data_IF_169211699742
#
_entry.id   IF_169211699742
#
_cell.length_a   1.000
_cell.length_b   1.000
_cell.length_c   1.000
_cell.angle_alpha   90.00
_cell.angle_beta   90.00
_cell.angle_gamma   90.00
#
_symmetry.space_group_name_H-M   'P 1'
#
loop_
_entity.id
_entity.type
_entity.pdbx_description
1 polymer ?
#
# COMPACT_ATOMS: atom_id res chain seq x y z
N UNK A 1 -6.59 -17.54 0.40
CA UNK A 1 -7.41 -18.98 -0.25
C UNK A 1 -7.95 -17.83 -1.64
N UNK A 2 -7.24 -18.46 -2.51
CA UNK A 2 -7.74 -17.59 -3.83
C UNK A 2 -9.11 -17.36 -4.51
N UNK A 3 -9.76 -17.99 -4.06
CA UNK A 3 -11.34 -18.53 -3.97
C UNK A 3 -11.90 -17.70 -2.52
N UNK A 4 -11.78 -16.84 -2.38
CA UNK A 4 -12.36 -15.77 -0.89
C UNK A 4 -13.96 -17.06 -0.99
N UNK A 5 -14.84 -17.44 0.35
CA UNK A 5 -15.93 -17.99 0.55
C UNK A 5 -15.28 -19.28 0.29
N UNK A 6 -15.56 -20.12 -1.37
CA UNK A 6 -15.63 -20.83 -1.88
C UNK A 6 -14.60 -21.89 -1.34
N UNK A 7 -13.22 -21.95 -1.22
CA UNK A 7 -12.28 -22.27 -0.82
C UNK A 7 -12.67 -22.80 1.28
N UNK A 8 -13.11 -21.70 1.84
CA UNK A 8 -13.09 -22.03 2.98
C UNK A 8 -14.22 -23.02 3.53
N UNK A 9 -15.12 -22.68 2.98
CA UNK A 9 -16.28 -23.10 2.90
C UNK A 9 -15.82 -24.60 2.86
N UNK A 10 -15.59 -25.20 1.11
CA UNK A 10 -15.32 -26.43 1.16
C UNK A 10 -14.44 -26.90 2.15
N UNK A 11 -13.55 -26.78 2.86
CA UNK A 11 -12.17 -26.86 3.61
C UNK A 11 -12.73 -27.07 5.12
N UNK A 12 -14.03 -26.65 5.42
CA UNK A 12 -14.38 -26.96 6.79
C UNK A 12 -14.90 -28.38 6.45
N UNK A 13 -15.14 -28.69 5.39
CA UNK A 13 -16.28 -30.26 5.30
C UNK A 13 -15.56 -31.26 6.04
N UNK A 14 -14.10 -31.26 5.30
CA UNK A 14 -13.37 -32.76 6.12
C UNK A 14 -13.64 -32.98 7.38
N UNK A 15 -13.04 -31.27 8.36
CA UNK A 15 -13.03 -31.58 9.79
C UNK A 15 -14.35 -32.14 10.47
N UNK A 16 -15.17 -31.66 10.04
CA UNK A 16 -16.75 -31.53 10.68
C UNK A 16 -17.07 -33.26 10.14
N UNK A 17 -17.14 -33.37 9.24
CA UNK A 17 -16.98 -34.89 8.83
C UNK A 17 -16.03 -35.78 9.64
N UNK A 18 -15.12 -35.60 10.24
CA UNK A 18 -14.37 -36.37 10.79
C UNK A 18 -14.64 -35.99 12.47
N UNK A 19 -15.22 -35.31 13.18
CA UNK A 19 -16.30 -34.70 14.27
C UNK A 19 -17.25 -35.50 14.49
N UNK A 20 -17.88 -35.60 13.09
CA UNK A 20 -18.83 -36.40 13.24
C UNK A 20 -18.63 -37.84 13.90
N UNK A 21 -17.64 -38.57 13.16
CA UNK A 21 -17.14 -39.95 13.01
C UNK A 21 -16.85 -40.00 14.80
N UNK A 22 -16.30 -38.87 15.07
CA UNK A 22 -15.45 -39.17 16.44
C UNK A 22 -15.21 -38.82 17.67
N UNK A 23 -16.10 -37.74 17.35
CA UNK A 23 -16.72 -36.72 18.31
C UNK A 23 -18.65 -37.10 19.50
N UNK A 24 -18.60 -37.06 20.13
CA UNK A 24 -19.81 -36.88 21.09
C UNK A 24 -20.58 -35.50 20.78
N UNK A 25 -21.96 -35.16 20.64
CA UNK A 25 -22.80 -34.53 20.23
C UNK A 25 -22.15 -33.00 20.87
N UNK A 26 -21.96 -32.65 22.27
CA UNK A 26 -21.42 -31.75 22.43
C UNK A 26 -19.95 -30.60 21.87
N UNK A 27 -19.22 -31.67 21.97
CA UNK A 27 -17.64 -31.68 21.08
C UNK A 27 -17.97 -30.97 19.87
N UNK A 28 -18.39 -31.90 19.35
CA UNK A 28 -18.94 -31.57 17.79
C UNK A 28 -19.65 -30.22 17.71
N UNK A 29 -20.86 -30.38 17.89
CA UNK A 29 -21.41 -28.23 17.69
C UNK A 29 -20.21 -27.10 18.27
N UNK A 30 -19.76 -28.03 19.31
CA UNK A 30 -18.33 -26.44 20.25
C UNK A 30 -17.69 -26.72 18.93
N UNK A 31 -16.90 -27.70 18.18
CA UNK A 31 -15.95 -27.70 17.03
C UNK A 31 -16.62 -27.01 15.99
N UNK A 32 -17.83 -27.20 15.41
CA UNK A 32 -18.33 -26.94 14.26
C UNK A 32 -18.52 -25.17 14.08
N UNK A 33 -19.19 -25.13 15.46
CA UNK A 33 -18.87 -23.58 16.22
C UNK A 33 -17.72 -22.33 15.62
N UNK A 34 -16.68 -23.25 16.57
CA UNK A 34 -15.68 -22.38 16.52
C UNK A 34 -15.13 -22.12 14.76
N UNK A 35 -15.22 -23.60 14.18
CA UNK A 35 -14.63 -23.37 12.60
C UNK A 35 -15.29 -22.31 11.87
N UNK A 36 -16.62 -22.30 12.20
CA UNK A 36 -17.33 -21.35 11.26
C UNK A 36 -17.07 -19.71 11.71
N UNK A 37 -17.14 -19.63 13.20
CA UNK A 37 -16.82 -18.45 13.98
C UNK A 37 -15.20 -17.87 13.00
N UNK A 38 -14.48 -18.87 13.04
CA UNK A 38 -12.96 -18.88 12.70
C UNK A 38 -13.13 -18.19 11.15
N UNK A 39 -13.54 -19.02 10.37
CA UNK A 39 -14.05 -18.74 9.38
C UNK A 39 -14.55 -17.60 8.98
N UNK A 40 -16.12 -17.00 9.43
CA UNK A 40 -15.59 -15.75 9.43
C UNK A 40 -15.07 -14.33 9.81
N UNK A 41 -14.86 -14.52 10.87
CA UNK A 41 -13.75 -13.40 11.72
C UNK A 41 -12.42 -13.45 10.49
N UNK A 42 -11.80 -14.15 10.43
CA UNK A 42 -10.61 -14.72 9.09
C UNK A 42 -10.53 -14.05 7.81
N UNK A 43 -12.02 -15.03 6.91
CA UNK A 43 -12.69 -14.71 5.75
C UNK A 43 -12.99 -13.31 5.27
N UNK A 44 -14.16 -12.44 5.88
CA UNK A 44 -14.62 -11.43 6.20
C UNK A 44 -14.39 -10.34 7.38
N UNK A 45 -13.61 -10.19 7.90
CA UNK A 45 -13.53 -9.06 8.82
C UNK A 45 -11.73 -8.82 8.53
N UNK A 46 -11.13 -9.98 8.87
CA UNK A 46 -9.22 -9.38 8.78
C UNK A 46 -8.94 -9.67 7.44
N UNK A 47 -9.49 -10.85 6.47
CA UNK A 47 -8.64 -10.54 5.03
C UNK A 47 -9.62 -9.51 4.28
N UNK A 48 -10.84 -8.95 4.62
CA UNK A 48 -11.56 -7.64 3.36
C UNK A 48 -10.60 -6.20 3.95
N UNK A 49 -10.45 -6.32 5.35
CA UNK A 49 -9.49 -5.17 5.99
C UNK A 49 -8.59 -4.84 5.56
N UNK A 50 -8.11 -5.84 5.15
CA UNK A 50 -6.46 -6.06 4.78
C UNK A 50 -6.00 -5.98 3.14
N UNK A 51 -7.20 -6.88 2.22
CA UNK A 51 -7.37 -6.78 1.08
C UNK A 51 -7.88 -5.28 0.17
N UNK A 52 -8.85 -4.69 1.18
CA UNK A 52 -9.20 -3.66 0.45
C UNK A 52 -8.47 -2.28 -0.04
N UNK A 53 -7.52 -2.29 0.78
CA UNK A 53 -6.97 -1.26 0.47
C UNK A 53 -6.17 -1.25 -0.68
N UNK A 54 -5.70 -2.77 -1.13
CA UNK A 54 -4.49 -2.84 -2.20
C UNK A 54 -4.91 -2.98 -3.22
N UNK A 55 -6.04 -3.07 -3.55
CA UNK A 55 -6.58 -3.27 -5.26
C UNK A 55 -6.13 -1.99 -6.07
N UNK A 56 -6.83 -0.73 -5.62
CA UNK A 56 -7.22 0.60 -6.04
C UNK A 56 -7.29 0.33 -7.74
N UNK A 57 -8.45 -0.28 -8.21
CA UNK A 57 -8.87 -0.60 -9.75
C UNK A 57 -10.43 -0.45 -9.53
N UNK A 58 -10.97 0.11 -10.55
CA UNK A 58 -12.18 0.97 -10.75
C UNK A 58 -12.92 -0.11 -10.61
N UNK A 59 -14.15 -0.13 -10.18
CA UNK A 59 -15.67 -1.15 -10.36
C UNK A 59 -15.81 -1.74 -11.59
N UNK A 60 -15.93 -0.58 -12.10
CA UNK A 60 -16.48 -0.84 -13.45
C UNK A 60 -15.27 -1.42 -14.36
N UNK A 61 -14.06 -0.83 -14.71
CA UNK A 61 -13.45 -2.19 -15.05
C UNK A 61 -13.28 -3.59 -14.62
N UNK A 62 -13.19 -3.61 -13.16
CA UNK A 62 -13.45 -4.89 -12.48
C UNK A 62 -15.02 -5.72 -13.34
N UNK A 63 -15.91 -5.34 -13.06
CA UNK A 63 -17.09 -5.90 -13.82
C UNK A 63 -17.00 -6.31 -15.39
N UNK A 64 -16.42 -4.95 -16.29
CA UNK A 64 -16.20 -5.60 -17.39
C UNK A 64 -15.24 -6.61 -18.14
N UNK A 65 -14.47 -6.82 -17.10
CA UNK A 65 -13.05 -7.94 -16.99
C UNK A 65 -13.72 -9.02 -16.65
N UNK A 66 -14.41 -9.09 -15.56
CA UNK A 66 -14.99 -10.35 -14.60
C UNK A 66 -15.70 -10.74 -16.22
N UNK A 67 -17.07 -10.16 -16.40
CA UNK A 67 -17.73 -10.47 -17.30
C UNK A 67 -16.97 -10.98 -19.10
N UNK A 68 -15.61 -10.58 -19.41
CA UNK A 68 -15.18 -10.88 -20.13
C UNK A 68 -14.49 -12.25 -19.87
N UNK A 69 -14.20 -12.63 -18.43
CA UNK A 69 -13.21 -13.84 -18.40
C UNK A 69 -14.35 -14.88 -18.06
N UNK A 70 -15.56 -14.19 -17.50
CA UNK A 70 -16.54 -15.10 -17.23
C UNK A 70 -17.02 -16.15 -18.79
N UNK A 71 -17.12 -15.37 -19.82
CA UNK A 71 -17.91 -15.12 -21.28
C UNK A 71 -16.54 -16.41 -21.72
N UNK A 72 -15.13 -16.14 -21.28
CA UNK A 72 -13.98 -16.86 -22.00
C UNK A 72 -14.06 -18.16 -21.38
N UNK A 73 -13.68 -18.23 -20.21
CA UNK A 73 -14.13 -19.51 -19.42
C UNK A 73 -14.02 -19.70 -18.11
N UNK A 74 -15.71 -19.13 -17.98
CA UNK A 74 -16.48 -19.51 -17.59
C UNK A 74 -16.29 -19.29 -15.52
N UNK A 75 -16.69 -19.74 -14.72
CA UNK A 75 -16.26 -19.85 -12.91
C UNK A 75 -15.59 -19.35 -13.12
N UNK A 76 -14.44 -20.12 -13.72
CA UNK A 76 -13.23 -20.32 -13.33
C UNK A 76 -12.22 -18.83 -14.28
N UNK A 77 -12.70 -18.70 -14.95
CA UNK A 77 -12.57 -16.95 -15.48
C UNK A 77 -12.61 -16.02 -15.05
N UNK A 78 -13.53 -15.81 -14.12
CA UNK A 78 -14.26 -15.04 -13.17
C UNK A 78 -13.19 -14.83 -11.78
N UNK A 79 -12.77 -16.68 -11.50
CA UNK A 79 -11.70 -15.90 -10.30
C UNK A 79 -10.37 -15.63 -10.68
N UNK A 80 -10.07 -15.81 -11.88
CA UNK A 80 -8.49 -15.41 -12.05
C UNK A 80 -8.44 -13.60 -12.61
N UNK A 81 -9.64 -13.65 -13.17
CA UNK A 81 -9.98 -11.78 -13.64
C UNK A 81 -9.27 -10.95 -12.47
N UNK A 82 -9.29 -10.72 -11.34
CA UNK A 82 -8.77 -9.97 -10.29
C UNK A 82 -7.49 -9.90 -10.22
N UNK A 83 -6.83 -11.01 -10.18
CA UNK A 83 -4.94 -11.11 -9.71
C UNK A 83 -4.71 -10.80 -11.01
N UNK A 84 -4.97 -11.11 -12.25
CA UNK A 84 -5.04 -10.63 -13.56
C UNK A 84 -4.57 -9.32 -13.78
N UNK A 85 -5.68 -8.78 -13.85
CA UNK A 85 -5.97 -7.30 -13.92
C UNK A 85 -4.42 -6.50 -13.33
N UNK A 86 -5.00 -6.52 -11.86
CA UNK A 86 -3.71 -6.35 -10.47
C UNK A 86 -2.26 -6.76 -11.09
N UNK A 87 -2.30 -7.79 -11.96
CA UNK A 87 -0.66 -8.12 -12.20
C UNK A 87 -0.41 -7.24 -13.05
N UNK A 88 -1.39 -6.93 -14.14
CA UNK A 88 -1.55 -6.34 -14.89
C UNK A 88 -1.15 -4.58 -14.75
N UNK A 89 -2.25 -4.22 -13.97
CA UNK A 89 -1.76 -2.39 -13.37
C UNK A 89 -0.51 -2.31 -12.69
N UNK A 90 0.09 -2.95 -12.02
CA UNK A 90 1.26 -3.08 -10.58
C UNK A 90 2.46 -3.04 -12.33
N UNK A 91 2.17 -4.06 -13.63
CA UNK A 91 3.24 -4.16 -14.06
C UNK A 91 3.24 -2.85 -15.10
N UNK A 92 2.67 -2.21 -15.12
CA UNK A 92 1.76 -0.65 -16.24
C UNK A 92 2.47 0.33 -15.15
N UNK A 93 2.02 0.28 -13.74
CA UNK A 93 2.80 1.20 -12.58
C UNK A 93 4.60 1.41 -12.30
N UNK A 94 4.89 -0.10 -12.34
CA UNK A 94 6.53 0.31 -12.93
C UNK A 94 7.15 0.51 -13.71
N UNK A 95 6.38 0.53 -15.06
CA UNK A 95 6.93 1.48 -16.21
C UNK A 95 6.59 2.81 -16.28
N UNK A 96 7.44 4.08 -16.04
CA UNK A 96 7.25 5.39 -16.15
C UNK A 96 6.54 5.67 -17.53
N UNK A 97 6.58 5.28 -18.32
CA UNK A 97 5.94 5.53 -19.81
C UNK A 97 4.15 5.19 -20.12
N UNK A 98 3.99 4.10 -19.08
CA UNK A 98 2.69 3.15 -19.41
C UNK A 98 1.52 3.61 -18.11
N UNK A 99 2.17 4.22 -16.96
CA UNK A 99 1.92 4.87 -15.67
C UNK A 99 0.33 5.64 -15.70
N UNK A 100 0.46 6.44 -16.92
CA UNK A 100 -0.91 7.62 -17.28
C UNK A 100 -1.99 5.93 -17.25
N UNK A 101 -1.81 5.10 -17.97
CA UNK A 101 -2.88 3.87 -18.60
C UNK A 101 -3.40 3.53 -17.37
N UNK A 102 -2.02 3.06 -15.56
CA UNK A 102 -2.41 2.51 -14.76
C UNK A 102 -3.30 3.67 -13.77
N UNK A 103 -3.25 4.45 -13.95
CA UNK A 103 -3.83 5.83 -13.21
C UNK A 103 -5.21 5.98 -13.44
N UNK A 104 -5.58 5.34 -15.03
CA UNK A 104 -7.12 5.49 -15.60
C UNK A 104 -7.51 3.84 -15.29
N UNK A 105 -7.27 3.10 -14.67
CA UNK A 105 -7.31 2.23 -14.58
C UNK A 105 -7.74 1.89 -12.49
N UNK A 106 -7.16 2.64 -12.16
CA UNK A 106 -7.18 3.06 -10.44
C UNK A 106 -8.58 3.77 -10.23
N UNK A 107 -9.69 3.37 -9.31
CA UNK A 107 -10.47 4.21 -8.73
C UNK A 107 -10.38 5.93 -8.18
N UNK A 108 -9.45 5.82 -6.99
CA UNK A 108 -8.70 7.14 -7.20
C UNK A 108 -7.88 7.87 -7.84
N UNK A 109 -8.21 9.17 -8.06
CA UNK A 109 -6.54 9.82 -7.95
C UNK A 109 -5.66 9.59 -6.93
N UNK A 110 -4.52 9.70 -7.37
CA UNK A 110 -3.23 9.48 -6.19
C UNK A 110 -3.57 10.69 -5.58
N UNK A 111 -2.76 10.22 -4.07
CA UNK A 111 -2.96 11.72 -2.86
C UNK A 111 -1.35 12.03 -3.14
N UNK A 112 -1.38 13.23 -2.59
CA UNK A 112 -0.31 14.00 -2.82
C UNK A 112 0.89 13.37 -2.01
N UNK A 113 0.62 12.27 -1.21
CA UNK A 113 2.11 11.73 -0.33
C UNK A 113 3.02 10.93 -1.17
N UNK A 114 1.45 9.48 -2.03
CA UNK A 114 1.79 8.71 -3.39
C UNK A 114 2.69 9.58 -4.43
N UNK A 115 2.02 10.25 -4.67
CA UNK A 115 2.71 11.55 -5.88
C UNK A 115 4.08 11.73 -5.38
N UNK A 116 4.59 12.41 -4.39
CA UNK A 116 5.66 12.50 -3.99
C UNK A 116 6.48 11.08 -3.75
N UNK A 117 6.02 10.05 -2.83
CA UNK A 117 6.94 8.94 -3.32
C UNK A 117 6.97 8.41 -4.32
N UNK A 118 6.47 8.58 -5.25
CA UNK A 118 7.16 8.44 -6.48
C UNK A 118 7.44 9.12 -7.05
N UNK A 119 8.04 10.56 -7.43
CA UNK A 119 8.67 11.84 -8.11
C UNK A 119 9.89 11.30 -7.16
N UNK A 120 10.17 10.77 -6.16
CA UNK A 120 11.59 10.97 -5.07
C UNK A 120 11.93 9.36 -5.18
N UNK A 121 11.50 8.61 -6.10
CA UNK A 121 11.76 6.86 -5.91
C UNK A 121 12.92 6.89 -6.69
N UNK A 122 13.55 7.74 -7.52
CA UNK A 122 14.79 7.95 -8.35
C UNK A 122 15.77 8.84 -7.26
N UNK A 123 15.40 9.39 -6.38
CA UNK A 123 16.18 10.89 -5.63
C UNK A 123 16.64 12.08 -6.62
N UNK A 124 15.66 12.11 -7.62
CA UNK A 124 15.70 12.94 -8.22
C UNK A 124 14.56 13.83 -8.57
N UNK A 125 14.20 14.81 -8.88
CA UNK A 125 12.74 15.52 -9.13
C UNK A 125 12.93 16.11 -10.63
N UNK A 126 12.12 15.81 -11.44
CA UNK A 126 12.44 16.42 -12.77
C UNK A 126 11.06 17.26 -13.09
N UNK A 127 11.39 18.30 -14.10
CA UNK A 127 10.54 19.42 -14.29
C UNK A 127 9.37 18.65 -14.72
N UNK A 128 8.93 17.99 -15.32
CA UNK A 128 7.31 17.07 -15.31
C UNK A 128 6.78 16.71 -14.07
N UNK A 129 7.71 15.95 -12.76
CA UNK A 129 7.06 15.56 -11.89
C UNK A 129 6.88 16.97 -11.15
N UNK A 130 8.03 17.98 -10.66
CA UNK A 130 7.27 19.30 -10.25
C UNK A 130 6.18 19.46 -11.09
N UNK A 131 5.76 19.90 -11.99
CA UNK A 131 4.97 20.62 -12.93
C UNK A 131 3.36 19.48 -11.90
N UNK A 132 3.26 18.10 -12.33
CA UNK A 132 2.51 17.36 -11.73
C UNK A 132 2.32 17.41 -10.09
N UNK A 133 3.16 17.66 -9.63
CA UNK A 133 3.24 18.15 -7.95
C UNK A 133 2.32 19.60 -7.60
N UNK A 134 2.81 19.97 -8.36
CA UNK A 134 2.12 21.55 -8.24
C UNK A 134 0.60 21.49 -8.69
N UNK A 135 0.32 21.05 -9.77
CA UNK A 135 -1.01 20.49 -10.31
C UNK A 135 -1.87 19.93 -9.20
N UNK A 136 -1.30 19.04 -8.72
CA UNK A 136 -1.80 17.80 -7.92
C UNK A 136 -2.20 18.98 -6.83
N UNK A 137 -1.58 19.75 -5.91
CA UNK A 137 -1.55 20.86 -4.66
C UNK A 137 -2.39 21.48 -4.83
N UNK A 138 -2.92 22.20 -5.92
CA UNK A 138 -3.77 23.06 -6.30
C UNK A 138 -5.07 22.53 -6.37
N UNK A 139 -5.25 21.05 -6.92
CA UNK A 139 -6.17 20.33 -7.04
C UNK A 139 -6.85 20.05 -6.05
N UNK A 140 -5.80 19.65 -4.75
CA UNK A 140 -5.74 19.33 -3.46
C UNK A 140 -6.37 20.24 -2.68
N UNK A 141 -6.34 21.70 -3.04
CA UNK A 141 -6.16 22.61 -1.75
C UNK A 141 -5.00 22.61 -0.84
N UNK A 142 -4.03 22.03 -0.82
CA UNK A 142 -3.28 21.97 0.01
C UNK A 142 -2.35 23.07 -0.13
N UNK A 143 -1.96 23.51 1.46
CA UNK A 143 -0.82 24.77 1.66
C UNK A 143 0.21 24.81 1.24
N UNK A 144 1.24 25.45 1.11
CA UNK A 144 2.96 24.98 0.94
C UNK A 144 3.58 24.33 2.14
N UNK A 145 2.96 25.27 3.37
CA UNK A 145 3.31 24.23 4.63
C UNK A 145 3.34 23.01 4.54
N UNK A 146 2.13 22.51 3.95
CA UNK A 146 1.57 20.63 4.38
C UNK A 146 2.42 20.26 3.32
N UNK A 147 2.43 20.69 2.02
CA UNK A 147 3.27 20.05 1.04
C UNK A 147 5.35 20.21 1.70
N UNK A 148 5.43 20.87 2.41
CA UNK A 148 6.91 20.39 2.65
C UNK A 148 6.68 19.49 4.09
N UNK A 149 5.76 19.55 4.75
CA UNK A 149 5.41 18.29 5.43
C UNK A 149 5.48 17.08 5.02
N UNK A 150 4.53 17.20 3.89
CA UNK A 150 4.42 15.76 3.14
C UNK A 150 5.65 15.22 2.46
N UNK A 151 5.92 16.25 1.89
CA UNK A 151 7.87 16.05 1.17
C UNK A 151 8.66 15.18 1.79
N UNK A 152 8.73 16.25 2.91
CA UNK A 152 9.57 15.71 3.91
C UNK A 152 10.11 14.52 4.56
N UNK A 153 8.64 13.92 5.13
CA UNK A 153 8.07 12.88 5.72
C UNK A 153 8.21 11.79 4.62
N UNK A 154 8.08 11.60 3.68
CA UNK A 154 7.97 11.02 2.47
C UNK A 154 9.31 10.89 2.08
N UNK A 155 10.51 11.84 2.00
CA UNK A 155 11.75 11.29 1.69
C UNK A 155 12.45 10.33 3.24
N UNK A 156 12.15 11.38 4.46
CA UNK A 156 12.19 10.80 5.95
C UNK A 156 12.11 8.85 5.43
N UNK A 157 10.92 9.00 5.23
CA UNK A 157 10.31 7.50 5.36
C UNK A 157 10.76 6.27 3.77
N UNK A 158 11.16 7.15 2.52
CA UNK A 158 11.94 6.14 1.51
C UNK A 158 13.14 5.82 1.88
N UNK A 159 14.01 7.56 2.61
CA UNK A 159 15.09 7.18 2.83
C UNK A 159 15.66 5.87 4.04
N UNK A 160 14.50 5.85 5.12
CA UNK A 160 14.73 4.49 6.24
C UNK A 160 14.64 3.08 5.05
N UNK A 161 13.80 3.10 4.55
CA UNK A 161 13.08 2.41 3.26
C UNK A 161 14.20 1.56 2.31
N UNK A 162 14.62 2.37 2.00
CA UNK A 162 15.73 2.15 1.02
C UNK A 162 17.26 2.36 1.74
N UNK A 163 17.34 2.64 2.91
CA UNK A 163 18.75 2.26 3.51
C UNK A 163 19.71 3.66 2.82
N UNK A 164 19.70 4.26 2.11
CA UNK A 164 20.25 5.65 0.88
C UNK A 164 19.42 6.88 0.91
N UNK A 165 19.99 7.64 0.79
CA UNK A 165 19.21 8.93 0.74
C UNK A 165 20.09 10.07 -0.22
N UNK A 166 19.36 10.52 -0.97
CA UNK A 166 19.38 11.14 -1.87
C UNK A 166 19.46 12.95 -1.46
N UNK A 167 20.65 13.35 -2.42
CA UNK A 167 20.95 15.01 -2.14
C UNK A 167 19.48 15.73 -1.67
N UNK A 168 18.33 15.71 -2.73
CA UNK A 168 17.09 16.33 -2.62
C UNK A 168 16.36 16.21 -1.08
N UNK A 169 16.31 14.52 -1.30
CA UNK A 169 15.75 14.11 0.49
C UNK A 169 16.22 14.72 1.77
N UNK A 170 17.66 15.06 1.64
CA UNK A 170 17.72 15.31 2.63
C UNK A 170 17.82 16.83 2.86
N UNK A 171 17.82 17.58 1.59
CA UNK A 171 17.10 18.94 1.51
C UNK A 171 15.74 19.09 2.28
N UNK A 172 14.78 17.83 1.81
CA UNK A 172 13.64 18.01 2.30
C UNK A 172 13.85 17.84 4.32
N UNK A 173 14.18 16.72 4.24
CA UNK A 173 13.99 16.41 5.62
C UNK A 173 14.73 17.44 6.51
N UNK A 174 16.18 18.42 6.48
CA UNK A 174 16.25 18.88 7.07
C UNK A 174 14.96 20.38 6.78
N UNK A 175 14.76 20.52 5.90
CA UNK A 175 13.78 21.78 5.91
C UNK A 175 12.36 21.13 6.81
N UNK A 176 11.74 20.12 6.95
CA UNK A 176 10.54 20.10 7.77
C UNK A 176 11.16 19.92 8.97
N UNK A 177 12.46 19.62 9.93
CA UNK A 177 12.88 19.41 10.96
C UNK A 177 12.66 20.57 11.72
N UNK A 178 11.45 20.79 12.79
CA UNK A 178 11.39 22.32 13.23
C UNK A 178 12.17 22.17 14.78
N UNK A 179 13.23 21.37 14.92
CA UNK A 179 13.76 21.31 16.08
C UNK A 179 15.44 21.75 15.77
N UNK A 180 15.96 22.98 16.09
CA UNK A 180 17.45 23.38 15.95
C UNK A 180 18.68 22.46 15.85
N UNK A 181 18.30 21.89 17.17
CA UNK A 181 19.74 21.03 17.41
C UNK A 181 19.10 19.81 16.48
N UNK A 182 18.11 19.25 16.65
CA UNK A 182 18.04 17.85 15.48
C UNK A 182 18.12 17.92 14.25
N UNK A 183 17.85 19.56 13.84
CA UNK A 183 18.06 19.82 12.24
C UNK A 183 19.46 19.93 11.89
N UNK A 184 20.52 20.58 12.93
CA UNK A 184 21.61 21.05 13.08
C UNK A 184 22.82 19.50 13.06
N UNK A 185 22.27 18.41 13.56
CA UNK A 185 22.93 17.40 13.68
C UNK A 185 22.36 16.20 12.53
N UNK A 186 21.12 16.56 11.95
CA UNK A 186 21.13 15.60 10.91
C UNK A 186 21.76 16.62 9.58
N UNK A 187 22.00 18.01 9.38
CA UNK A 187 22.63 18.38 8.25
C UNK A 187 24.18 17.84 8.50
N UNK A 188 24.82 17.44 9.42
CA UNK A 188 26.04 16.85 9.92
C UNK A 188 25.98 15.74 9.45
N UNK A 189 25.67 14.72 10.01
CA UNK A 189 25.04 13.50 9.83
C UNK A 189 24.81 12.93 8.44
N UNK A 190 23.81 13.20 7.97
CA UNK A 190 23.71 13.05 6.44
C UNK A 190 24.37 13.43 5.76
N UNK A 191 24.99 12.17 4.72
CA UNK A 191 25.23 12.63 3.85
C UNK A 191 24.61 11.56 2.38
N UNK A 192 25.18 12.12 1.14
CA UNK A 192 24.33 11.39 -0.22
C UNK A 192 25.12 10.21 -0.13
N UNK A 193 24.39 9.19 -0.38
CA UNK A 193 25.17 7.77 -0.50
C UNK A 193 23.82 6.62 0.58
N UNK A 194 24.75 5.73 1.05
CA UNK A 194 24.17 4.77 1.81
C UNK A 194 24.29 5.16 3.55
N UNK A 195 22.95 5.53 4.06
CA UNK A 195 22.78 5.53 5.88
C UNK A 195 23.51 4.59 6.27
N UNK A 196 24.73 5.63 7.54
CA UNK A 196 25.03 5.28 8.61
C UNK A 196 24.35 4.54 9.79
N UNK A 197 24.95 4.06 10.71
CA UNK A 197 23.97 3.69 11.78
C UNK A 197 23.25 4.58 12.87
N UNK A 198 24.00 5.77 12.37
CA UNK A 198 23.59 6.57 13.17
C UNK A 198 22.83 8.12 12.76
N UNK A 199 23.09 8.15 11.44
CA UNK A 199 22.25 8.61 10.35
C UNK A 199 20.61 7.73 10.32
N UNK A 200 20.71 6.72 10.60
CA UNK A 200 19.29 6.04 10.53
C UNK A 200 18.70 6.00 12.23
N UNK A 201 19.19 6.25 12.80
CA UNK A 201 18.23 6.40 14.27
C UNK A 201 17.67 7.74 14.39
N UNK A 202 18.60 9.05 14.07
CA UNK A 202 18.38 10.34 13.78
C UNK A 202 17.24 10.41 12.97
N UNK A 203 17.05 9.88 11.67
CA UNK A 203 15.91 9.65 10.93
C UNK A 203 14.67 8.99 11.82
N UNK A 204 15.06 8.15 12.35
CA UNK A 204 13.60 7.46 13.19
C UNK A 204 13.16 8.46 13.89
N UNK A 205 14.19 9.23 14.88
CA UNK A 205 13.21 10.24 15.79
C UNK A 205 12.82 10.94 15.06
N UNK A 206 13.40 11.27 13.68
CA UNK A 206 12.32 12.35 13.11
C UNK A 206 11.39 11.93 12.37
N UNK A 207 11.06 10.92 12.05
CA UNK A 207 9.91 9.73 11.98
C UNK A 207 9.14 9.56 12.83
N UNK A 208 9.71 9.78 14.26
CA UNK A 208 8.76 9.52 15.10
C UNK A 208 7.80 10.82 15.74
N UNK A 209 8.88 12.03 15.88
CA UNK A 209 7.99 13.52 15.75
C UNK A 209 6.96 13.89 14.84
N UNK A 210 7.41 13.38 13.56
CA UNK A 210 6.04 13.27 12.52
C UNK A 210 5.04 12.90 12.43
N UNK A 211 5.35 11.57 12.52
CA UNK A 211 3.95 10.69 13.00
C UNK A 211 3.16 11.25 14.48
N UNK A 212 3.82 11.71 15.56
CA UNK A 212 3.02 12.43 16.60
C UNK A 212 2.19 13.95 15.97
N UNK A 213 2.13 14.18 15.25
CA UNK A 213 1.86 16.00 14.72
C UNK A 213 1.28 15.72 13.82
N UNK A 214 0.13 14.30 13.13
CA UNK A 214 -0.81 13.88 12.55
C UNK A 214 -2.08 13.67 13.22
#
# INVERSE_FOLDING_TARGET
NYVPYIGSLIATIPPILFGFVTLGTMPLIVMTVLLLVNQQVWGNVIETKWAGRALDLSPVLLLIVTAFSFWLWGIIGMILSVPFIVIIKIVLENIEATRPIAILLSERAPTLEEAWEEALKDGRLTLGENHKLRELQKLLDVSDDQVVFIAGRTAVNLMIKRRRASPLEIGLAVDICLDAELRAELARVLSPGRLSDESRKLLKQLAGQLDEEE
#
